data_IF_010426280751
#
_entry.id   IF_010426280751
#
_cell.length_a   1.000
_cell.length_b   1.000
_cell.length_c   1.000
_cell.angle_alpha   90.00
_cell.angle_beta   90.00
_cell.angle_gamma   90.00
#
_symmetry.space_group_name_H-M   'P 1'
#
loop_
_entity.id
_entity.type
_entity.pdbx_description
1 polymer ?
#
# COMPACT_ATOMS: atom_id res chain seq x y z
N UNK A 1 33.77 4.06 44.20
CA UNK A 1 33.71 4.32 42.69
C UNK A 1 32.69 4.54 42.17
N UNK A 2 32.48 5.49 41.72
CA UNK A 2 30.89 6.00 41.07
C UNK A 2 30.70 5.31 39.60
N UNK A 3 29.96 4.82 39.68
CA UNK A 3 29.80 4.48 38.02
C UNK A 3 28.60 5.27 36.94
N UNK A 4 29.00 5.94 36.77
CA UNK A 4 27.76 7.36 35.68
C UNK A 4 26.98 6.78 34.69
N UNK A 5 25.46 6.34 34.52
CA UNK A 5 25.39 5.59 33.39
C UNK A 5 25.69 7.03 32.58
N UNK A 6 25.95 6.00 31.35
CA UNK A 6 26.16 6.50 29.72
C UNK A 6 24.76 7.07 29.41
N UNK A 7 24.29 8.57 29.14
CA UNK A 7 23.36 9.00 28.44
C UNK A 7 23.25 9.11 27.37
N UNK A 8 22.42 7.79 26.82
CA UNK A 8 22.53 7.74 25.24
C UNK A 8 21.56 9.10 24.57
N UNK A 9 23.08 9.88 24.14
CA UNK A 9 22.43 11.29 23.32
C UNK A 9 21.75 10.60 21.62
N UNK A 10 20.77 10.21 21.23
CA UNK A 10 20.56 10.18 20.44
C UNK A 10 20.63 11.38 20.24
N UNK A 11 21.34 11.09 18.47
CA UNK A 11 21.81 12.00 17.81
C UNK A 11 21.06 12.79 16.65
N UNK A 12 20.80 14.29 16.94
CA UNK A 12 19.86 14.73 15.72
C UNK A 12 19.96 14.80 14.59
N UNK A 13 21.08 14.14 14.19
CA UNK A 13 21.18 13.44 12.69
C UNK A 13 21.04 12.34 12.97
N UNK A 14 21.01 11.05 13.56
CA UNK A 14 19.95 10.65 13.10
C UNK A 14 18.20 10.33 13.36
N UNK A 15 17.87 11.16 13.79
CA UNK A 15 16.05 11.78 13.69
C UNK A 15 16.08 12.36 12.35
N UNK A 16 17.15 13.05 11.72
CA UNK A 16 16.64 13.36 10.58
C UNK A 16 17.52 12.33 9.44
N UNK A 17 17.78 11.44 9.08
CA UNK A 17 17.96 10.54 8.40
C UNK A 17 16.88 9.29 8.76
N UNK A 18 16.11 9.16 9.22
CA UNK A 18 15.15 8.43 9.56
C UNK A 18 13.69 8.98 9.46
N UNK A 19 13.98 10.57 9.35
CA UNK A 19 12.62 11.19 8.27
C UNK A 19 12.59 11.15 7.55
N UNK A 20 14.04 11.36 6.99
CA UNK A 20 13.92 11.42 5.15
C UNK A 20 13.84 10.12 4.44
N UNK A 21 13.49 9.50 5.54
CA UNK A 21 13.56 7.93 5.17
C UNK A 21 12.25 7.71 5.12
N UNK A 22 11.47 7.87 6.12
CA UNK A 22 10.02 7.83 6.03
C UNK A 22 9.17 8.34 5.23
N UNK A 23 9.66 10.04 4.30
CA UNK A 23 9.06 10.41 3.72
C UNK A 23 9.11 9.78 1.97
N UNK A 24 10.37 9.43 1.85
CA UNK A 24 10.75 8.58 0.61
C UNK A 24 9.86 7.41 0.58
N UNK A 25 9.95 7.08 1.57
CA UNK A 25 8.90 5.52 1.66
C UNK A 25 7.57 6.04 1.53
N UNK A 26 7.05 7.16 1.93
CA UNK A 26 5.41 7.26 1.72
C UNK A 26 5.21 7.77 0.58
N UNK A 27 6.21 8.53 -0.15
CA UNK A 27 6.63 9.47 -1.34
C UNK A 27 5.74 7.25 -2.36
N UNK A 28 7.08 6.42 -2.16
CA UNK A 28 7.33 5.21 -2.92
C UNK A 28 6.03 4.48 -3.13
N UNK A 29 5.42 4.78 -1.47
CA UNK A 29 4.04 4.28 -1.45
C UNK A 29 3.15 4.45 -2.38
N UNK A 30 2.92 5.99 -2.23
CA UNK A 30 1.84 6.72 -2.94
C UNK A 30 2.25 6.37 -4.54
N UNK A 31 3.48 6.58 -4.88
CA UNK A 31 3.31 6.70 -6.50
C UNK A 31 2.95 5.18 -7.25
N UNK A 32 3.68 3.89 -5.79
CA UNK A 32 3.11 2.45 -6.31
C UNK A 32 1.95 2.58 -6.11
N UNK A 33 1.04 3.00 -5.67
CA UNK A 33 -0.44 2.63 -5.08
C UNK A 33 -0.90 3.17 -6.71
N UNK A 34 -0.51 4.57 -6.35
CA UNK A 34 -1.46 5.44 -7.73
C UNK A 34 -1.42 4.60 -9.13
N UNK A 35 -0.10 3.91 -9.36
CA UNK A 35 0.41 3.15 -10.66
C UNK A 35 -0.54 1.75 -10.34
N UNK A 36 -0.34 1.18 -9.61
CA UNK A 36 -1.04 0.03 -9.51
C UNK A 36 -2.48 0.15 -9.58
N UNK A 37 -3.11 0.89 -9.42
CA UNK A 37 -4.37 1.13 -9.03
C UNK A 37 -5.36 1.88 -10.21
N UNK A 38 -4.90 2.75 -10.83
CA UNK A 38 -4.48 2.70 -12.08
C UNK A 38 -5.26 1.60 -13.33
N UNK A 39 -4.22 0.18 -13.39
CA UNK A 39 -3.54 -0.16 -14.01
C UNK A 39 -4.81 -1.45 -13.90
N UNK A 40 -5.29 -1.47 -12.03
CA UNK A 40 -5.97 -2.68 -11.92
C UNK A 40 -7.73 -2.28 -12.38
N UNK A 41 -7.57 -0.87 -12.72
CA UNK A 41 -8.96 -0.16 -13.06
C UNK A 41 -9.35 -0.25 -14.46
N UNK A 42 -8.02 -0.29 -15.14
CA UNK A 42 -8.45 -0.36 -16.82
C UNK A 42 -8.52 -1.77 -17.35
N UNK A 43 -7.28 -2.61 -16.03
CA UNK A 43 -7.55 -4.10 -16.72
C UNK A 43 -8.46 -5.00 -16.09
N UNK A 44 -9.19 -4.71 -15.02
CA UNK A 44 -10.39 -5.39 -14.60
C UNK A 44 -11.79 -4.26 -14.98
N UNK A 45 -12.34 -3.51 -15.63
CA UNK A 45 -12.78 -2.63 -16.28
C UNK A 45 -13.52 -2.42 -14.90
N UNK A 46 -12.95 -1.63 -13.78
CA UNK A 46 -13.98 -1.20 -12.41
C UNK A 46 -15.02 0.07 -12.45
N UNK A 47 -16.19 -0.55 -13.00
CA UNK A 47 -17.09 0.15 -12.71
C UNK A 47 -17.32 1.94 -11.90
N UNK A 48 -17.36 2.61 -12.18
CA UNK A 48 -17.62 3.97 -11.41
C UNK A 48 -19.53 3.40 -10.56
N UNK A 49 -19.03 3.77 -8.84
CA UNK A 49 -20.51 3.09 -8.35
C UNK A 49 -19.75 2.61 -6.94
N UNK A 50 -20.70 1.50 -6.26
CA UNK A 50 -20.17 1.46 -4.81
C UNK A 50 -20.13 0.09 -4.57
N UNK A 51 -20.05 -0.76 -3.40
CA UNK A 51 -20.33 -1.72 -3.24
C UNK A 51 -18.72 -2.37 -3.37
N UNK A 52 -17.73 -2.04 -3.95
CA UNK A 52 -16.22 -2.99 -3.55
C UNK A 52 -15.71 -2.73 -2.07
N UNK A 53 -16.41 -1.71 -1.53
CA UNK A 53 -15.51 -1.60 -0.26
C UNK A 53 -15.97 -2.93 0.70
N UNK A 54 -17.40 -3.54 -0.07
CA UNK A 54 -17.90 -4.27 1.26
C UNK A 54 -16.76 -6.28 0.83
N UNK A 55 -16.27 -5.89 -0.06
CA UNK A 55 -15.06 -6.87 -0.37
C UNK A 55 -13.88 -6.62 0.08
N UNK A 56 -13.32 -5.42 -0.19
CA UNK A 56 -12.44 -5.17 -0.13
C UNK A 56 -11.75 -4.89 1.79
N UNK A 57 -12.68 -4.85 2.59
CA UNK A 57 -12.76 -4.53 3.71
C UNK A 57 -12.48 -3.65 3.94
N UNK A 58 -12.64 -2.17 3.03
CA UNK A 58 -12.18 -0.66 3.32
C UNK A 58 -13.52 0.24 3.82
N UNK A 59 -13.35 1.44 4.00
CA UNK A 59 -14.29 2.10 5.12
C UNK A 59 -15.68 1.92 3.35
N UNK A 60 -16.75 2.18 4.23
CA UNK A 60 -17.99 1.82 3.10
C UNK A 60 -18.59 3.17 2.45
N UNK A 61 -18.18 4.31 2.87
CA UNK A 61 -18.43 5.27 1.70
C UNK A 61 -17.71 5.79 1.25
N UNK A 62 -16.70 4.93 0.53
CA UNK A 62 -16.01 4.70 -0.68
C UNK A 62 -16.69 4.48 -1.69
N UNK A 63 -16.46 4.87 -3.06
CA UNK A 63 -16.63 4.32 -3.94
C UNK A 63 -15.52 3.54 -5.06
N UNK A 64 -16.24 2.93 -5.61
CA UNK A 64 -15.42 1.54 -5.85
C UNK A 64 -13.61 2.16 -6.20
N UNK A 65 -13.56 3.00 -6.72
CA UNK A 65 -11.88 3.11 -7.29
C UNK A 65 -11.55 3.99 -6.01
N UNK A 66 -12.42 4.64 -4.88
CA UNK A 66 -11.69 4.95 -4.12
C UNK A 66 -11.16 3.82 -3.02
N UNK A 67 -12.37 3.05 -3.13
CA UNK A 67 -12.09 1.72 -2.24
C UNK A 67 -11.07 0.63 -2.98
N UNK A 68 -10.94 0.72 -3.87
CA UNK A 68 -9.53 -0.28 -4.57
C UNK A 68 -8.40 0.62 -4.29
N UNK A 69 -8.50 1.96 -4.46
CA UNK A 69 -6.70 2.78 -3.92
C UNK A 69 -6.89 2.38 -2.59
N UNK A 70 -7.40 2.78 -1.64
CA UNK A 70 -7.58 2.63 -0.33
C UNK A 70 -6.96 0.59 0.15
N UNK A 71 -7.69 0.26 -0.49
CA UNK A 71 -7.12 -1.21 -0.07
C UNK A 71 -5.61 -1.73 -1.14
N UNK A 72 -5.12 -1.15 -2.11
CA UNK A 72 -3.93 -1.20 -2.83
C UNK A 72 -2.61 -0.84 -2.22
N UNK A 73 -3.27 0.61 -1.03
CA UNK A 73 -2.88 1.61 -0.34
C UNK A 73 -2.07 0.48 0.86
N UNK A 74 -2.96 -0.24 1.23
CA UNK A 74 -3.10 -1.25 2.69
C UNK A 74 -2.19 -2.36 2.33
N UNK A 75 -2.69 -3.16 1.34
CA UNK A 75 -2.13 -3.90 0.53
C UNK A 75 0.06 -3.54 0.75
N UNK A 76 0.36 -2.63 -0.56
CA UNK A 76 1.69 -2.15 -0.63
C UNK A 76 2.03 -1.65 0.88
N UNK A 77 1.66 -0.76 1.69
CA UNK A 77 1.94 -0.70 3.16
C UNK A 77 2.81 -1.73 3.83
N UNK A 78 1.51 -2.57 3.62
CA UNK A 78 2.00 -3.75 4.35
C UNK A 78 2.92 -5.06 4.05
N UNK A 79 3.44 -5.07 2.83
CA UNK A 79 4.34 -5.13 1.89
C UNK A 79 6.21 -5.01 2.47
N UNK A 80 6.61 -5.75 3.43
CA UNK A 80 7.84 -5.61 3.89
C UNK A 80 8.76 -5.47 3.00
N UNK A 81 8.84 -6.35 1.77
CA UNK A 81 9.82 -6.63 0.86
C UNK A 81 9.42 -5.77 -0.61
N UNK A 82 8.78 -5.07 -0.35
CA UNK A 82 8.10 -4.28 -1.84
C UNK A 82 9.18 -3.61 -2.63
N UNK A 83 10.47 -3.39 -2.44
CA UNK A 83 11.28 -2.71 -2.55
C UNK A 83 12.06 -3.93 -3.52
N UNK A 84 12.00 -5.45 -3.24
CA UNK A 84 12.16 -6.13 -4.25
C UNK A 84 11.68 -6.61 -5.66
N UNK A 85 10.22 -5.58 -5.80
CA UNK A 85 9.71 -6.08 -6.54
C UNK A 85 9.85 -4.75 -7.79
N UNK A 86 9.93 -5.34 -8.66
CA UNK A 86 9.65 -4.37 -9.69
C UNK A 86 8.31 -4.26 -9.87
N UNK A 87 7.87 -3.06 -11.04
CA UNK A 87 6.53 -2.97 -11.10
C UNK A 87 5.66 -3.90 -11.51
N UNK A 88 6.06 -4.49 -12.61
CA UNK A 88 5.03 -5.51 -13.06
C UNK A 88 4.51 -6.75 -12.24
N UNK A 89 5.98 -6.68 -11.74
CA UNK A 89 5.59 -8.22 -10.32
C UNK A 89 4.87 -7.58 -9.61
N UNK A 90 4.72 -6.37 -9.33
CA UNK A 90 4.19 -5.78 -8.26
C UNK A 90 2.52 -5.85 -8.17
N UNK A 91 2.77 -5.49 -9.88
CA UNK A 91 1.09 -5.34 -10.52
C UNK A 91 0.58 -6.84 -10.27
N UNK A 92 1.07 -7.73 -10.44
CA UNK A 92 1.02 -9.01 -11.14
C UNK A 92 0.52 -9.75 -9.37
N UNK A 93 1.33 -9.47 -9.01
CA UNK A 93 0.73 -9.64 -7.12
C UNK A 93 -0.63 -9.33 -6.73
N UNK A 94 -0.22 -7.98 -7.07
CA UNK A 94 -1.35 -7.23 -6.23
C UNK A 94 -2.60 -8.00 -6.85
N UNK A 95 -2.74 -7.78 -8.05
CA UNK A 95 -3.71 -8.49 -8.99
C UNK A 95 -4.34 -9.69 -8.27
N UNK A 96 -3.61 -10.24 -8.39
CA UNK A 96 -3.95 -11.86 -7.96
C UNK A 96 -4.18 -11.72 -6.62
N UNK A 97 -3.70 -11.47 -5.83
CA UNK A 97 -4.73 -10.76 -4.03
C UNK A 97 -6.39 -10.22 -4.30
N UNK A 98 -6.07 -8.96 -5.25
CA UNK A 98 -7.51 -8.87 -5.76
C UNK A 98 -8.87 -9.58 -5.92
N UNK A 99 -8.02 -10.49 -7.04
CA UNK A 99 -9.13 -11.56 -7.45
C UNK A 99 -9.26 -12.64 -6.88
N UNK A 100 -8.49 -12.52 -5.69
CA UNK A 100 -8.94 -13.71 -4.06
C UNK A 100 -10.29 -13.32 -3.11
N UNK A 101 -10.79 -11.35 -2.94
CA UNK A 101 -11.03 -11.00 -2.77
C UNK A 101 -12.69 -10.79 -3.07
N UNK A 102 -12.53 -10.45 -4.46
CA UNK A 102 -13.78 -10.94 -4.92
C UNK A 102 -14.40 -11.86 -5.20
N UNK A 103 -15.74 -11.79 -4.91
CA UNK A 103 -16.46 -13.27 -4.92
C UNK A 103 -16.55 -13.72 -6.47
N UNK A 104 -16.42 -14.90 -6.18
CA UNK A 104 -15.60 -15.77 -7.59
C UNK A 104 -16.11 -15.06 -9.01
N UNK A 105 -15.21 -15.10 -9.69
CA UNK A 105 -15.29 -14.82 -11.09
C UNK A 105 -15.37 -15.89 -12.29
N UNK A 106 -15.91 -16.79 -11.93
CA UNK A 106 -16.97 -18.12 -12.06
C UNK A 106 -18.16 -17.79 -13.16
N UNK A 107 -18.43 -16.09 -12.90
CA UNK A 107 -19.65 -15.81 -13.38
C UNK A 107 -19.55 -14.14 -14.87
N UNK A 108 -18.44 -14.77 -15.86
CA UNK A 108 -19.05 -14.05 -17.19
C UNK A 108 -17.90 -15.15 -17.95
#
# INVERSE_FOLDING_TARGET
MLIYPLRHQSSSADTWEMLLQDIQDKEQIAHLTNKVSKALIIDLPIQQGFGMSLFLNTSSNLNNHEALHAWVKQTITHLADRQLYDEDSLYLLIKSALLKELPNNEAF
#
